data_IF_873208449629
#
_entry.id   IF_873208449629
#
_cell.length_a   1.000
_cell.length_b   1.000
_cell.length_c   1.000
_cell.angle_alpha   90.00
_cell.angle_beta   90.00
_cell.angle_gamma   90.00
#
_symmetry.space_group_name_H-M   'P 1'
#
loop_
_entity.id
_entity.type
_entity.pdbx_description
1 polymer ?
#
# COMPACT_ATOMS: atom_id res chain seq x y z
N UNK A 1 8.84 -19.65 -13.00
CA UNK A 1 8.47 -20.92 -12.36
C UNK A 1 7.53 -20.25 -10.62
N UNK A 2 6.30 -21.05 -10.76
CA UNK A 2 5.34 -20.73 -9.66
C UNK A 2 5.48 -21.04 -8.80
N UNK A 3 5.42 -20.39 -7.10
CA UNK A 3 5.66 -20.29 -6.14
C UNK A 3 3.88 -19.95 -5.77
N UNK A 4 3.67 -20.94 -4.48
CA UNK A 4 1.99 -20.94 -3.58
C UNK A 4 2.79 -20.62 -2.37
N UNK A 5 2.42 -19.90 -1.85
CA UNK A 5 2.19 -19.39 -0.59
C UNK A 5 0.61 -20.27 0.39
N UNK A 6 0.82 -20.87 0.93
CA UNK A 6 -0.14 -21.10 1.96
C UNK A 6 -0.61 -20.81 3.27
N UNK A 7 -1.86 -20.35 3.53
CA UNK A 7 -2.16 -19.70 4.91
C UNK A 7 -2.99 -20.35 6.06
N UNK A 8 -3.08 -20.42 7.30
CA UNK A 8 -4.09 -20.76 7.42
C UNK A 8 -5.60 -20.13 7.85
N UNK A 9 -6.79 -20.94 7.59
CA UNK A 9 -8.35 -19.67 7.49
C UNK A 9 -8.32 -18.33 8.09
N UNK A 10 -7.90 -18.84 9.37
CA UNK A 10 -8.26 -17.60 10.20
C UNK A 10 -6.54 -16.33 9.70
N UNK A 11 -5.09 -16.93 9.37
CA UNK A 11 -4.56 -15.77 8.93
C UNK A 11 -4.94 -14.65 7.68
N UNK A 12 -5.59 -15.99 6.53
CA UNK A 12 -6.37 -15.39 5.64
C UNK A 12 -7.18 -14.83 5.78
N UNK A 13 -7.94 -14.37 6.52
CA UNK A 13 -9.34 -14.14 6.78
C UNK A 13 -8.74 -13.01 7.45
N UNK A 14 -8.07 -12.82 8.40
CA UNK A 14 -7.60 -11.60 8.95
C UNK A 14 -6.75 -10.57 7.96
N UNK A 15 -6.07 -11.22 7.03
CA UNK A 15 -5.71 -10.54 5.85
C UNK A 15 -6.53 -9.61 4.86
N UNK A 16 -7.18 -10.67 4.73
CA UNK A 16 -8.16 -11.05 3.18
C UNK A 16 -9.52 -10.23 3.47
N UNK A 17 -10.15 -10.62 4.28
CA UNK A 17 -11.77 -10.10 4.95
C UNK A 17 -11.22 -8.39 5.18
N UNK A 18 -10.97 -8.74 6.60
CA UNK A 18 -11.31 -7.90 7.42
C UNK A 18 -9.90 -6.63 7.01
N UNK A 19 -8.77 -6.54 7.13
CA UNK A 19 -8.00 -5.98 6.82
C UNK A 19 -7.39 -4.81 5.38
N UNK A 20 -7.82 -5.83 4.53
CA UNK A 20 -7.81 -5.66 3.03
C UNK A 20 -9.20 -4.98 2.62
N UNK A 21 -10.15 -6.14 2.68
CA UNK A 21 -11.63 -5.24 2.21
C UNK A 21 -12.62 -4.60 2.98
N UNK A 22 -12.02 -5.14 4.18
CA UNK A 22 -13.25 -3.81 5.19
C UNK A 22 -12.38 -2.81 5.78
N UNK A 23 -11.25 -2.57 5.88
CA UNK A 23 -10.49 -1.42 6.01
C UNK A 23 -10.17 -0.78 5.01
N UNK A 24 -9.11 -1.20 4.11
CA UNK A 24 -7.92 -0.45 3.30
C UNK A 24 -9.25 -0.44 1.74
N UNK A 25 -9.62 -1.44 1.38
CA UNK A 25 -10.39 -1.13 -0.11
C UNK A 25 -11.79 0.33 -0.14
N UNK A 26 -12.31 0.02 1.55
CA UNK A 26 -13.62 0.98 1.32
C UNK A 26 -12.35 2.58 1.72
N UNK A 27 -11.18 2.48 2.61
CA UNK A 27 -10.31 3.55 3.04
C UNK A 27 -10.07 4.16 1.15
N UNK A 28 -9.68 3.15 0.39
CA UNK A 28 -8.75 3.79 -1.12
C UNK A 28 -9.42 4.37 -1.98
N UNK A 29 -10.96 4.41 -1.88
CA UNK A 29 -12.03 4.50 -2.63
C UNK A 29 -12.73 6.29 -1.76
N UNK A 30 -12.35 6.74 -0.85
CA UNK A 30 -12.59 8.02 -0.49
C UNK A 30 -11.61 8.59 -0.93
N UNK A 31 -12.12 9.12 -2.21
CA UNK A 31 -11.64 9.75 -3.08
C UNK A 31 -11.97 11.78 -3.11
N UNK A 32 -13.80 11.62 -2.59
CA UNK A 32 -14.12 12.67 -2.63
C UNK A 32 -14.86 12.78 -1.39
N UNK A 33 -15.47 13.57 -0.45
CA UNK A 33 -16.18 14.34 0.41
C UNK A 33 -17.97 13.87 -0.10
N UNK A 34 -18.31 13.69 -0.82
CA UNK A 34 -19.96 13.61 -1.55
C UNK A 34 -20.22 12.13 -1.83
N UNK A 35 -18.99 11.57 -1.76
CA UNK A 35 -19.09 9.80 -2.08
C UNK A 35 -19.36 8.80 -1.15
N UNK A 36 -18.95 8.81 0.02
CA UNK A 36 -18.99 7.68 1.45
C UNK A 36 -20.22 7.96 1.85
N UNK A 37 -21.12 8.88 1.62
CA UNK A 37 -22.86 8.38 1.76
C UNK A 37 -23.71 7.82 0.82
N UNK A 38 -23.05 7.46 -0.50
CA UNK A 38 -23.51 6.67 -1.30
C UNK A 38 -23.53 5.15 -1.63
N UNK A 39 -22.15 4.81 -0.88
CA UNK A 39 -21.77 3.62 -1.02
C UNK A 39 -22.39 2.96 -0.09
N UNK A 40 -22.45 3.30 1.29
CA UNK A 40 -22.45 2.46 1.95
C UNK A 40 -21.45 1.40 3.32
N UNK A 41 -20.35 1.72 2.28
CA UNK A 41 -19.23 0.90 2.63
C UNK A 41 -17.85 2.69 2.99
N UNK A 42 -18.49 2.02 4.70
CA UNK A 42 -17.13 2.60 5.48
C UNK A 42 -15.83 2.10 5.39
N UNK A 43 -14.85 2.52 5.80
CA UNK A 43 -13.62 2.02 6.20
C UNK A 43 -13.88 1.15 7.63
N UNK A 44 -13.66 0.18 8.21
CA UNK A 44 -13.02 -0.22 9.52
C UNK A 44 -12.13 -0.12 10.08
N UNK A 45 -11.36 0.81 10.91
CA UNK A 45 -10.19 0.91 10.80
C UNK A 45 -9.61 -0.39 11.68
N UNK A 46 -8.59 -0.36 11.04
CA UNK A 46 -7.56 -2.02 11.67
C UNK A 46 -6.91 -1.05 12.90
N UNK A 47 -6.54 -1.91 14.23
CA UNK A 47 -5.76 -1.33 15.15
C UNK A 47 -4.13 -2.24 15.00
N UNK A 48 -3.40 -1.17 14.74
CA UNK A 48 -2.02 -1.73 14.50
C UNK A 48 -1.55 -2.87 16.11
N UNK A 49 -1.54 -3.98 15.90
CA UNK A 49 -0.90 -5.19 16.82
C UNK A 49 -2.00 -5.99 16.72
N UNK A 50 -3.55 -5.93 16.68
CA UNK A 50 -4.66 -6.59 16.73
C UNK A 50 -4.28 -7.33 15.51
N UNK A 51 -5.01 -8.57 16.27
CA UNK A 51 -5.55 -10.50 15.12
C UNK A 51 -5.07 -9.81 13.86
N UNK A 52 -6.12 -8.99 13.43
CA UNK A 52 -5.98 -9.10 12.06
C UNK A 52 -5.31 -8.34 11.36
N UNK A 53 -4.80 -6.86 11.83
CA UNK A 53 -3.35 -6.42 11.70
C UNK A 53 -2.25 -7.24 11.64
N UNK A 54 -2.03 -8.22 12.70
CA UNK A 54 -1.08 -9.56 12.86
C UNK A 54 -0.79 -10.37 11.12
N UNK A 55 -2.37 -10.45 10.99
CA UNK A 55 -2.35 -11.55 9.80
C UNK A 55 -2.19 -10.52 8.83
N UNK A 56 -2.21 -9.37 8.38
CA UNK A 56 -1.99 -8.94 7.18
C UNK A 56 -0.46 -8.32 7.20
N UNK A 57 0.47 -8.46 8.34
CA UNK A 57 1.75 -8.19 8.39
C UNK A 57 2.13 -9.80 7.87
N UNK A 58 1.72 -10.67 8.33
CA UNK A 58 2.35 -12.19 8.44
C UNK A 58 2.10 -12.76 6.65
N UNK A 59 1.20 -12.27 6.36
CA UNK A 59 0.89 -12.65 4.65
C UNK A 59 2.16 -11.96 3.79
N UNK A 60 2.14 -10.53 4.50
CA UNK A 60 2.86 -9.28 3.16
C UNK A 60 5.05 -9.74 3.73
N UNK A 61 5.28 -10.49 5.06
CA UNK A 61 6.25 -11.16 5.38
C UNK A 61 6.45 -11.85 4.92
N UNK A 62 5.29 -13.23 4.96
CA UNK A 62 5.62 -14.33 3.71
C UNK A 62 5.83 -14.21 2.48
N UNK A 63 5.38 -13.31 1.70
CA UNK A 63 5.71 -12.44 -0.15
C UNK A 63 6.89 -12.32 0.30
N UNK A 64 7.50 -10.99 0.94
CA UNK A 64 8.75 -11.22 1.31
C UNK A 64 10.00 -12.02 1.38
N UNK A 65 9.79 -12.77 2.46
CA UNK A 65 10.57 -13.78 2.47
C UNK A 65 10.54 -14.45 1.13
N UNK A 66 9.73 -14.73 0.56
CA UNK A 66 9.34 -15.67 -0.38
C UNK A 66 10.51 -14.80 -2.01
N UNK A 67 10.10 -13.37 -1.95
CA UNK A 67 10.78 -12.88 -3.26
C UNK A 67 12.03 -12.87 -2.63
N UNK A 68 12.69 -12.44 -1.57
CA UNK A 68 13.99 -12.31 -1.10
C UNK A 68 15.04 -13.52 -1.22
N UNK A 69 14.42 -14.57 -1.39
CA UNK A 69 14.83 -15.87 -1.66
C UNK A 69 15.67 -15.56 -3.30
N UNK A 70 15.05 -15.28 -4.05
CA UNK A 70 15.81 -14.91 -5.89
C UNK A 70 16.20 -13.64 -5.54
N UNK A 71 17.84 -13.93 -4.82
CA UNK A 71 18.70 -12.79 -4.66
C UNK A 71 19.26 -12.43 -6.41
N UNK A 72 19.32 -12.92 -7.46
CA UNK A 72 19.71 -12.80 -8.27
C UNK A 72 18.96 -11.50 -9.36
N UNK A 73 17.31 -11.85 -8.80
CA UNK A 73 16.50 -10.95 -9.35
C UNK A 73 16.50 -9.66 -9.46
N UNK A 74 17.02 -9.25 -10.34
CA UNK A 74 17.05 -7.73 -11.00
C UNK A 74 16.26 -6.77 -10.67
N UNK A 75 14.51 -7.53 -10.66
CA UNK A 75 13.90 -6.43 -9.64
C UNK A 75 12.94 -7.28 -9.71
N UNK A 76 11.79 -7.00 -9.06
CA UNK A 76 10.79 -7.37 -8.08
C UNK A 76 9.52 -6.34 -8.48
N UNK A 77 8.39 -6.85 -9.25
CA UNK A 77 7.04 -6.60 -9.39
C UNK A 77 5.99 -6.71 -8.38
N UNK A 78 5.11 -5.72 -7.54
CA UNK A 78 4.45 -6.23 -6.79
C UNK A 78 3.00 -5.25 -6.89
N UNK A 79 2.35 -6.04 -7.03
CA UNK A 79 0.76 -5.21 -7.33
C UNK A 79 -0.06 -5.33 -5.80
N UNK A 80 -0.75 -4.03 -6.12
CA UNK A 80 -2.19 -3.82 -5.20
C UNK A 80 -1.88 -3.76 -4.21
N UNK A 81 -2.96 -2.88 -3.42
CA UNK A 81 -2.91 -2.92 -1.40
C UNK A 81 -2.76 -4.05 -0.71
N UNK A 82 -3.24 -4.95 -0.86
CA UNK A 82 -2.81 -6.19 0.00
C UNK A 82 -1.72 -6.22 0.33
N UNK A 83 -0.83 -6.17 -0.87
CA UNK A 83 0.74 -6.73 -0.42
C UNK A 83 1.66 -4.95 -0.07
N UNK A 84 0.70 -3.79 0.01
CA UNK A 84 1.33 -2.80 0.53
C UNK A 84 2.58 -2.65 1.06
N UNK A 85 3.02 -3.95 2.32
CA UNK A 85 4.04 -3.91 3.28
C UNK A 85 5.31 -4.82 2.62
N UNK A 86 4.88 -5.52 1.22
CA UNK A 86 5.75 -5.72 0.88
C UNK A 86 7.43 -5.00 0.03
N UNK A 87 6.97 -4.14 -0.17
CA UNK A 87 8.28 -3.00 -0.60
C UNK A 87 9.31 -2.75 0.20
N UNK A 88 8.77 -2.01 1.54
CA UNK A 88 9.53 -1.99 2.47
C UNK A 88 10.46 -3.20 3.52
N UNK A 89 9.43 -4.29 3.70
CA UNK A 89 9.78 -5.64 4.02
C UNK A 89 10.78 -6.13 3.52
N UNK A 90 11.26 -6.14 2.07
CA UNK A 90 11.82 -6.58 0.95
C UNK A 90 13.39 -5.76 1.25
N UNK A 91 12.96 -4.33 1.48
CA UNK A 91 14.45 -3.86 1.78
C UNK A 91 15.10 -3.83 2.95
N UNK A 92 14.44 -4.23 4.28
CA UNK A 92 14.49 -4.68 5.66
C UNK A 92 16.06 -5.95 5.72
N UNK A 93 14.94 -6.89 4.29
CA UNK A 93 15.74 -8.30 3.86
C UNK A 93 17.04 -8.35 3.02
N UNK A 94 17.62 -7.00 2.69
CA UNK A 94 18.53 -7.05 1.95
C UNK A 94 18.36 -6.49 0.64
N UNK A 95 17.16 -6.74 -0.40
CA UNK A 95 16.87 -6.82 -1.49
C UNK A 95 17.63 -5.81 -2.48
N UNK A 96 18.46 -6.26 -3.04
CA UNK A 96 19.46 -4.98 -4.02
C UNK A 96 18.67 -4.64 -5.40
N UNK A 97 17.72 -5.72 -5.61
CA UNK A 97 17.12 -5.13 -7.21
C UNK A 97 16.07 -4.69 -6.76
N UNK A 98 15.60 -3.93 -8.31
CA UNK A 98 14.62 -2.74 -8.46
C UNK A 98 13.34 -2.94 -7.64
N UNK A 99 12.26 -2.56 -6.89
CA UNK A 99 11.11 -2.88 -6.76
C UNK A 99 10.22 -1.52 -7.12
N UNK A 100 9.69 -2.36 -8.19
CA UNK A 100 8.19 -1.64 -8.89
C UNK A 100 7.23 -2.02 -7.82
N UNK A 101 6.30 -0.88 -7.74
CA UNK A 101 4.81 -1.24 -6.82
C UNK A 101 3.97 -0.79 -7.98
N UNK A 102 2.51 -1.16 -8.04
CA UNK A 102 1.44 -0.84 -9.06
C UNK A 102 0.04 -1.13 -7.74
N UNK A 103 -0.59 0.20 -7.71
CA UNK A 103 -1.84 0.48 -7.34
C UNK A 103 -2.65 0.61 -8.24
N UNK A 104 -3.49 -0.56 -8.40
CA UNK A 104 -4.90 -0.52 -9.45
C UNK A 104 -5.60 0.37 -8.67
N UNK A 105 -6.25 0.45 -7.84
CA UNK A 105 -7.66 1.51 -7.19
C UNK A 105 -6.68 2.56 -7.11
N UNK A 106 -8.04 3.62 -6.43
CA UNK A 106 -7.76 4.99 -6.19
C UNK A 106 -6.42 5.06 -5.21
N UNK A 107 -5.95 6.07 -5.07
CA UNK A 107 -5.32 6.61 -3.46
C UNK A 107 -6.73 7.76 -3.22
N UNK A 108 -6.25 7.44 -1.52
CA UNK A 108 -7.08 8.55 -0.86
C UNK A 108 -6.72 9.64 -0.93
N UNK A 109 -7.67 10.32 -0.80
CA UNK A 109 -7.06 12.06 0.09
C UNK A 109 -7.38 12.28 1.41
N UNK A 110 -6.62 12.64 1.67
CA UNK A 110 -6.17 12.33 3.36
C UNK A 110 -7.23 12.96 4.14
N UNK A 111 -7.51 14.27 3.37
CA UNK A 111 -7.97 14.98 4.14
C UNK A 111 -9.56 14.87 4.48
N UNK A 112 -10.39 13.89 3.51
CA UNK A 112 -11.47 13.12 3.26
C UNK A 112 -11.15 11.65 4.35
N UNK A 113 -9.69 11.32 4.41
CA UNK A 113 -10.23 10.03 4.91
C UNK A 113 -9.89 10.30 6.81
N UNK A 114 -9.45 11.12 7.05
CA UNK A 114 -8.74 11.29 8.35
C UNK A 114 -10.30 11.44 9.35
N UNK A 115 -11.58 11.41 8.76
CA UNK A 115 -12.44 10.85 9.81
C UNK A 115 -12.82 9.74 10.39
N UNK A 116 -12.07 8.88 9.22
CA UNK A 116 -12.61 7.02 9.20
C UNK A 116 -11.00 6.40 9.65
N UNK A 117 -10.39 7.81 10.11
CA UNK A 117 -8.60 7.19 10.53
C UNK A 117 -8.45 7.33 11.82
N UNK A 118 -9.06 7.94 12.60
CA UNK A 118 -8.82 8.62 13.85
C UNK A 118 -9.53 7.14 14.84
N UNK A 119 -8.30 6.95 16.04
CA UNK A 119 -7.08 7.28 16.08
C UNK A 119 -6.27 5.94 15.57
N UNK A 120 -7.14 4.39 15.58
CA UNK A 120 -6.28 3.29 15.32
C UNK A 120 -6.43 3.22 13.89
N UNK A 121 -7.18 3.91 13.04
CA UNK A 121 -6.50 3.33 11.54
C UNK A 121 -5.43 4.45 11.36
N UNK A 122 -5.19 5.46 12.11
CA UNK A 122 -4.50 6.27 11.26
C UNK A 122 -2.86 6.13 10.90
N UNK A 123 -2.30 5.29 12.35
CA UNK A 123 -1.38 4.11 12.91
C UNK A 123 -1.23 2.95 11.73
N UNK A 124 -2.13 2.35 11.04
CA UNK A 124 -2.26 1.61 10.14
C UNK A 124 -2.06 1.96 8.92
N UNK A 125 -2.45 3.03 8.52
CA UNK A 125 -2.60 3.42 7.03
C UNK A 125 -1.15 4.08 7.15
N UNK A 126 -0.64 5.23 7.89
CA UNK A 126 0.45 5.06 8.13
C UNK A 126 2.02 4.26 7.78
N UNK A 127 1.37 3.57 8.26
CA UNK A 127 2.31 2.01 7.86
C UNK A 127 2.12 1.35 6.54
N UNK A 128 0.99 1.76 6.10
CA UNK A 128 0.80 0.89 4.57
C UNK A 128 1.43 1.93 3.95
N UNK A 129 1.60 3.47 4.17
CA UNK A 129 2.07 4.24 3.70
C UNK A 129 3.76 4.35 3.10
N UNK A 130 3.96 3.99 4.42
CA UNK A 130 5.69 3.72 4.59
C UNK A 130 5.93 2.06 4.29
N UNK A 131 5.19 1.47 3.88
CA UNK A 131 5.54 0.04 3.01
C UNK A 131 5.53 0.56 1.50
N UNK A 132 5.24 1.60 0.82
CA UNK A 132 4.45 1.82 -0.26
C UNK A 132 6.08 2.74 -0.63
N UNK A 133 6.84 3.13 0.14
CA UNK A 133 7.87 4.01 0.31
C UNK A 133 9.44 2.99 0.20
N UNK A 134 9.44 1.94 0.86
CA UNK A 134 10.38 0.86 0.40
C UNK A 134 10.44 0.50 -1.32
N UNK A 135 9.63 1.21 -2.17
CA UNK A 135 9.82 1.16 -3.71
C UNK A 135 10.88 1.97 -4.52
N UNK A 136 11.42 1.44 -5.25
CA UNK A 136 11.85 2.23 -6.32
C UNK A 136 11.05 2.91 -7.39
N UNK A 137 9.81 2.79 -7.75
CA UNK A 137 8.79 3.07 -8.58
C UNK A 137 7.81 2.55 -7.91
N UNK A 138 6.72 3.52 -7.86
CA UNK A 138 5.24 3.25 -7.70
C UNK A 138 4.56 4.11 -8.69
N UNK A 139 3.43 3.13 -9.14
CA UNK A 139 2.63 3.12 -10.52
C UNK A 139 1.54 3.40 -10.28
N UNK A 140 0.68 4.58 -10.16
CA UNK A 140 -0.87 4.42 -9.97
C UNK A 140 -1.61 4.32 -11.32
N UNK A 141 -3.22 4.34 -11.24
CA UNK A 141 -3.94 4.63 -12.78
C UNK A 141 -4.20 6.34 -12.74
N UNK A 142 -4.23 7.58 -11.77
CA UNK A 142 -4.06 8.75 -12.38
C UNK A 142 -3.17 9.66 -11.73
N UNK A 143 -3.13 11.01 -12.12
CA UNK A 143 -2.08 11.73 -12.09
C UNK A 143 -2.44 12.15 -10.21
N UNK A 144 -3.72 12.47 -10.50
CA UNK A 144 -4.85 12.79 -9.52
C UNK A 144 -4.26 12.07 -7.91
N UNK A 145 -4.01 10.48 -8.09
CA UNK A 145 -3.35 9.65 -7.34
C UNK A 145 -2.24 9.71 -6.64
N UNK A 146 -1.36 10.03 -7.72
CA UNK A 146 0.21 10.51 -7.28
C UNK A 146 -0.22 11.69 -6.75
N UNK A 147 -0.64 12.39 -6.69
CA UNK A 147 -0.55 13.88 -5.72
C UNK A 147 -1.30 13.46 -4.36
N UNK A 148 -2.45 12.67 -4.45
CA UNK A 148 -2.81 12.34 -2.89
C UNK A 148 -1.84 11.17 -2.37
N UNK A 149 -1.05 10.62 -3.01
CA UNK A 149 -0.16 10.13 -2.26
C UNK A 149 0.91 11.20 -1.93
N UNK A 150 1.75 11.87 -2.82
CA UNK A 150 2.74 12.69 -2.09
C UNK A 150 2.31 13.73 -1.16
N UNK A 151 0.94 13.64 -0.39
CA UNK A 151 0.49 14.78 0.37
C UNK A 151 0.31 13.77 1.43
N UNK A 152 0.10 12.31 1.28
CA UNK A 152 -0.27 11.29 2.42
C UNK A 152 1.27 10.87 2.95
N UNK A 153 2.28 10.86 2.34
CA UNK A 153 3.46 10.44 2.28
C UNK A 153 4.31 11.80 2.82
N UNK A 154 3.98 12.35 2.68
CA UNK A 154 4.78 14.25 3.42
C UNK A 154 4.11 14.43 4.72
N UNK A 155 2.48 14.22 4.95
CA UNK A 155 1.80 14.19 6.44
C UNK A 155 2.07 13.16 7.50
N UNK A 156 2.47 11.89 6.94
CA UNK A 156 2.21 10.77 7.69
C UNK A 156 3.89 10.24 8.14
N UNK A 157 4.49 10.10 6.76
CA UNK A 157 5.89 9.80 7.04
C UNK A 157 7.27 11.15 6.45
N UNK A 158 6.64 12.77 6.36
CA UNK A 158 7.70 13.28 6.31
C UNK A 158 8.71 13.42 4.94
N UNK A 159 8.24 12.28 4.14
CA UNK A 159 8.44 12.29 3.03
C UNK A 159 8.40 13.33 2.37
N UNK A 160 9.43 13.71 1.97
CA UNK A 160 10.06 15.51 0.85
C UNK A 160 9.04 15.09 -0.34
N UNK A 161 8.52 16.20 -0.89
CA UNK A 161 8.38 16.00 -2.01
C UNK A 161 9.36 16.55 -3.44
N UNK A 162 9.53 15.45 -4.49
CA UNK A 162 10.27 15.99 -5.35
C UNK A 162 9.85 16.16 -6.83
N UNK A 163 10.14 16.55 -7.57
CA UNK A 163 9.93 16.59 -9.49
C UNK A 163 9.65 14.69 -9.84
N UNK A 164 8.17 14.30 -10.01
CA UNK A 164 8.21 13.01 -10.34
C UNK A 164 8.53 11.95 -9.16
N UNK A 165 9.06 12.95 -7.67
CA UNK A 165 9.26 11.95 -6.62
C UNK A 165 8.67 12.26 -5.27
N UNK A 166 9.17 11.37 -4.37
CA UNK A 166 9.42 11.44 -3.03
C UNK A 166 10.92 11.03 -2.50
N UNK A 167 11.36 12.12 -1.33
CA UNK A 167 12.42 11.64 -0.87
C UNK A 167 11.87 10.99 0.93
N UNK A 168 12.47 9.87 0.67
CA UNK A 168 12.26 9.59 2.29
C UNK A 168 13.48 8.39 2.52
N UNK A 169 14.26 9.34 4.04
CA UNK A 169 15.07 8.25 4.22
C UNK A 169 16.56 8.24 3.56
N UNK A 170 16.38 9.22 2.83
CA UNK A 170 17.96 9.28 1.65
C UNK A 170 17.53 8.62 0.73
N UNK A 171 16.59 8.27 0.07
CA UNK A 171 15.92 7.44 -0.68
C UNK A 171 14.77 8.05 -1.79
N UNK A 172 15.32 8.12 -3.03
CA UNK A 172 14.19 8.97 -4.12
C UNK A 172 13.77 7.72 -4.35
N UNK A 173 12.04 7.73 -4.10
CA UNK A 173 10.69 7.34 -4.60
C UNK A 173 10.21 7.45 -5.49
N UNK A 174 9.88 7.30 -6.75
CA UNK A 174 9.76 7.51 -7.81
C UNK A 174 8.42 7.20 -8.33
N UNK A 175 7.82 8.19 -8.63
CA UNK A 175 5.85 8.22 -8.89
C UNK A 175 5.61 8.62 -9.93
N UNK A 176 4.12 7.59 -10.63
CA UNK A 176 3.91 8.10 -12.13
C UNK A 176 2.72 7.47 -12.08
N UNK A 177 1.94 8.17 -13.19
CA UNK A 177 0.74 7.56 -13.38
C UNK A 177 1.02 6.91 -14.78
N UNK A 178 0.37 5.82 -14.40
CA UNK A 178 0.29 4.68 -16.09
C UNK A 178 -1.38 4.70 -16.09
N UNK A 179 -2.35 5.23 -16.65
CA UNK A 179 -3.59 4.88 -17.47
C UNK A 179 -3.71 3.69 -17.50
N UNK A 180 -4.53 2.55 -16.95
CA UNK A 180 -5.04 1.38 -18.05
C UNK A 180 -6.60 2.13 -18.70
N UNK A 181 -5.91 1.30 -20.09
CA UNK A 181 -7.16 1.89 -20.79
C UNK A 181 -7.19 0.66 -22.05
N UNK A 182 -8.51 1.11 -22.85
CA UNK A 182 -8.68 0.50 -23.83
C UNK A 182 -8.50 1.06 -25.03
N UNK A 183 -7.74 0.56 -26.38
CA UNK A 183 -8.25 1.15 -27.84
C UNK A 183 -9.80 1.39 -28.13
N UNK A 184 -10.56 2.33 -28.44
CA UNK A 184 -11.87 2.03 -28.77
C UNK A 184 -11.84 2.11 -30.35
#
# INVERSE_FOLDING_TARGET
>A
RHRRLYFGSSTWHGHYAEVSNSFLWPLFHLVRHDLPARTGYYPVPSTPGGPDWRSFVAVNTAFAEAAAEEREAPWCWIHDYQLSLVPDLLRERGFAGRIGFFLHIPFPDIETARPYLEPAGWAAFRRVVEGLLGADLIGFQTAADVDRFHRAALEMCGAAPLDGAVLHHGRRVRTAAFPVGIDI
#
